data_IF_429116144166
#
_entry.id   IF_429116144166
#
_cell.length_a   1.000
_cell.length_b   1.000
_cell.length_c   1.000
_cell.angle_alpha   90.00
_cell.angle_beta   90.00
_cell.angle_gamma   90.00
#
_symmetry.space_group_name_H-M   'P 1'
#
loop_
_entity.id
_entity.type
_entity.pdbx_description
1 polymer ?
#
# COMPACT_ATOMS: atom_id res chain seq x y z
N UNK A 1 -4.73 10.53 9.76
CA UNK A 1 -4.92 9.79 10.62
C UNK A 1 -4.33 8.27 10.46
N UNK A 2 -2.49 8.84 10.86
CA UNK A 2 -1.79 7.61 10.00
C UNK A 2 -1.89 6.07 11.36
N UNK A 3 -1.90 4.55 11.31
CA UNK A 3 -1.72 4.01 12.21
C UNK A 3 -0.40 3.18 11.55
N UNK A 4 0.11 2.73 12.90
CA UNK A 4 1.58 2.33 12.71
C UNK A 4 2.17 1.38 13.80
N UNK A 5 2.58 0.33 13.59
CA UNK A 5 2.73 -1.02 14.54
C UNK A 5 4.18 -0.64 15.08
N UNK A 6 4.43 -1.19 16.37
CA UNK A 6 5.65 -1.08 16.83
C UNK A 6 7.14 -1.40 15.92
N UNK A 7 6.89 -2.13 15.20
CA UNK A 7 7.65 -2.27 14.28
C UNK A 7 8.26 -1.63 13.55
N UNK A 8 7.17 -1.23 12.74
CA UNK A 8 6.92 -0.76 11.53
C UNK A 8 7.58 0.85 12.21
N UNK A 9 7.48 1.23 13.13
CA UNK A 9 7.96 2.61 13.84
C UNK A 9 9.53 2.68 13.62
N UNK A 10 10.35 1.41 14.48
CA UNK A 10 11.66 1.33 13.95
C UNK A 10 12.06 1.39 12.44
N UNK A 11 11.77 0.73 11.67
CA UNK A 11 11.58 1.09 10.30
C UNK A 11 11.61 2.37 9.41
N UNK A 12 10.78 2.96 9.95
CA UNK A 12 9.99 4.12 9.51
C UNK A 12 11.42 5.57 10.00
N UNK A 13 11.81 5.23 11.26
CA UNK A 13 13.00 6.17 11.90
C UNK A 13 14.03 5.74 10.74
N UNK A 14 14.56 4.87 10.77
CA UNK A 14 15.97 4.57 10.07
C UNK A 14 15.74 4.40 8.34
N UNK A 15 14.76 5.15 7.97
CA UNK A 15 14.15 4.64 6.83
C UNK A 15 15.81 5.64 6.07
N UNK A 16 16.08 5.12 4.70
CA UNK A 16 16.64 5.89 3.57
C UNK A 16 15.78 5.93 2.35
N UNK A 17 16.46 7.01 1.63
CA UNK A 17 15.44 6.85 0.26
C UNK A 17 16.32 5.75 -0.73
N UNK A 18 15.51 4.94 -1.43
CA UNK A 18 15.79 3.68 -2.11
C UNK A 18 15.00 4.01 -3.29
N UNK A 19 15.18 3.94 -4.36
CA UNK A 19 15.13 3.77 -5.54
C UNK A 19 13.89 2.59 -5.87
N UNK A 20 12.62 3.13 -6.28
CA UNK A 20 11.42 2.28 -6.88
C UNK A 20 12.22 1.14 -7.81
N UNK A 21 11.93 -0.10 -7.92
CA UNK A 21 12.36 -0.80 -9.08
C UNK A 21 11.64 -0.21 -10.48
N UNK A 22 12.69 -0.17 -11.89
CA UNK A 22 12.46 0.66 -12.41
C UNK A 22 10.95 0.06 -13.45
N UNK A 23 10.64 -1.50 -13.30
CA UNK A 23 9.71 -1.94 -13.40
C UNK A 23 8.65 -1.98 -13.39
N UNK A 24 8.61 -1.49 -11.92
CA UNK A 24 7.18 -1.53 -11.14
C UNK A 24 6.98 -0.03 -11.32
N UNK A 25 7.57 0.81 -11.06
CA UNK A 25 7.82 2.28 -11.72
C UNK A 25 7.13 2.40 -12.91
N UNK A 26 7.24 2.03 -13.89
CA UNK A 26 6.84 2.10 -15.06
C UNK A 26 5.21 1.67 -15.47
N UNK A 27 5.15 0.75 -14.57
CA UNK A 27 3.54 -0.02 -14.57
C UNK A 27 2.92 1.22 -13.48
N UNK A 28 3.11 1.64 -12.20
CA UNK A 28 2.45 2.72 -11.82
C UNK A 28 2.74 4.03 -12.70
N UNK A 29 3.01 4.57 -13.20
CA UNK A 29 3.47 5.30 -14.56
C UNK A 29 1.99 5.57 -14.85
N UNK A 30 1.93 4.02 -15.77
CA UNK A 30 0.18 4.37 -16.28
C UNK A 30 -1.06 5.31 -15.77
N UNK A 31 -0.82 5.21 -14.10
CA UNK A 31 -1.77 5.42 -13.28
C UNK A 31 -2.83 4.80 -12.86
N UNK A 32 -4.60 5.69 -12.68
CA UNK A 32 -5.15 4.77 -12.52
C UNK A 32 -6.70 4.31 -13.71
N UNK A 33 -7.07 3.11 -13.37
CA UNK A 33 -8.18 2.86 -14.29
C UNK A 33 -9.59 2.64 -13.42
N UNK A 34 -10.31 3.63 -13.87
CA UNK A 34 -11.92 3.85 -13.02
C UNK A 34 -12.91 3.22 -13.79
N UNK A 35 -13.96 2.64 -12.81
CA UNK A 35 -14.83 2.03 -13.28
C UNK A 35 -16.03 2.18 -12.72
N UNK A 36 -17.13 2.78 -13.07
CA UNK A 36 -18.00 3.88 -11.81
C UNK A 36 -17.28 4.34 -11.06
N UNK A 37 -17.36 3.58 -9.47
CA UNK A 37 -17.10 4.44 -8.48
C UNK A 37 -15.98 3.69 -7.89
N UNK A 38 -15.17 2.75 -8.60
CA UNK A 38 -13.87 1.90 -8.18
C UNK A 38 -12.70 2.30 -9.21
N UNK A 39 -11.88 2.28 -8.51
CA UNK A 39 -10.45 2.56 -8.61
C UNK A 39 -9.34 1.69 -8.60
N UNK A 40 -8.56 1.83 -9.83
CA UNK A 40 -7.37 0.22 -9.53
C UNK A 40 -6.29 0.56 -10.46
N UNK A 41 -4.71 0.30 -9.90
CA UNK A 41 -4.20 0.55 -11.05
C UNK A 41 -4.14 0.14 -12.73
N UNK A 42 -3.99 1.07 -13.15
CA UNK A 42 -4.27 0.76 -15.02
C UNK A 42 -3.78 -0.55 -15.57
N UNK A 43 -2.82 -1.33 -14.68
CA UNK A 43 -1.95 -2.03 -15.13
C UNK A 43 -2.40 -3.66 -14.82
N UNK A 44 -3.56 -3.05 -13.83
CA UNK A 44 -4.40 -4.76 -13.78
C UNK A 44 -5.62 -4.51 -13.96
N UNK A 45 -6.15 -3.42 -14.72
CA UNK A 45 -7.55 -3.62 -15.80
C UNK A 45 -7.64 -4.59 -16.45
N UNK A 46 -6.75 -5.29 -16.85
CA UNK A 46 -6.66 -6.27 -17.95
C UNK A 46 -7.14 -7.75 -17.23
N UNK A 47 -7.22 -7.44 -15.77
CA UNK A 47 -7.60 -8.66 -14.70
C UNK A 47 -8.89 -8.69 -14.73
N UNK A 48 -10.12 -7.45 -14.92
CA UNK A 48 -11.31 -6.88 -14.52
C UNK A 48 -12.09 -7.12 -15.53
N UNK A 49 -12.21 -8.81 -16.26
CA UNK A 49 -12.90 -8.65 -17.52
C UNK A 49 -14.41 -8.53 -17.51
N UNK A 50 -14.80 -8.64 -16.16
CA UNK A 50 -16.03 -8.90 -16.16
C UNK A 50 -16.52 -8.06 -14.57
N UNK A 51 -17.28 -6.71 -14.31
CA UNK A 51 -17.95 -5.80 -13.37
C UNK A 51 -18.87 -6.55 -12.95
N UNK A 52 -18.76 -7.44 -12.06
CA UNK A 52 -20.21 -8.05 -11.54
C UNK A 52 -20.46 -7.04 -10.32
N UNK A 53 -20.63 -6.31 -9.92
CA UNK A 53 -20.86 -5.33 -8.34
C UNK A 53 -21.68 -6.09 -7.11
N UNK A 54 -22.61 -7.34 -7.93
CA UNK A 54 -23.50 -7.76 -6.66
C UNK A 54 -22.50 -9.05 -6.75
N UNK A 55 -21.38 -9.78 -7.05
CA UNK A 55 -20.43 -10.83 -6.94
C UNK A 55 -19.13 -10.30 -6.20
N UNK A 56 -18.86 -9.02 -6.70
CA UNK A 56 -17.68 -8.04 -5.67
C UNK A 56 -18.05 -7.87 -4.67
N UNK A 57 -19.44 -7.01 -4.31
CA UNK A 57 -19.82 -6.98 -2.42
C UNK A 57 -19.94 -8.16 -2.13
N UNK A 58 -20.77 -8.99 -3.03
CA UNK A 58 -20.54 -10.69 -2.12
C UNK A 58 -19.35 -11.13 -1.83
N UNK A 59 -18.32 -11.07 -2.58
CA UNK A 59 -17.03 -11.61 -2.43
C UNK A 59 -16.15 -10.81 -1.06
N UNK A 60 -16.09 -9.70 -1.73
CA UNK A 60 -15.00 -8.58 -0.62
C UNK A 60 -15.70 -7.81 0.43
N UNK A 61 -16.56 -7.72 0.68
CA UNK A 61 -17.76 -6.95 1.11
C UNK A 61 -18.70 -5.63 1.32
N UNK A 62 -17.26 -5.12 0.78
CA UNK A 62 -17.79 -3.77 -0.49
C UNK A 62 -16.41 -3.69 -1.43
N UNK A 63 -16.71 -2.65 -1.89
CA UNK A 63 -16.04 -1.71 -2.88
C UNK A 63 -14.33 -1.55 -2.55
N UNK A 64 -14.30 -1.28 -1.22
CA UNK A 64 -13.12 -0.85 -0.41
C UNK A 64 -12.16 -2.21 0.00
N UNK A 65 -12.46 -3.24 0.29
CA UNK A 65 -12.43 -4.66 0.17
C UNK A 65 -12.19 -5.13 -1.29
N UNK A 66 -12.62 -5.04 -2.27
CA UNK A 66 -12.15 -4.82 -3.79
C UNK A 66 -11.02 -4.91 -3.98
N UNK A 67 -10.95 -3.42 -3.58
CA UNK A 67 -9.87 -2.08 -4.12
C UNK A 67 -8.63 -2.72 -3.58
N UNK A 68 -8.97 -3.13 -2.25
CA UNK A 68 -7.30 -3.29 -1.18
C UNK A 68 -7.22 -4.99 -1.74
N UNK A 69 -7.85 -5.37 -2.10
CA UNK A 69 -7.19 -7.06 -2.62
C UNK A 69 -6.87 -6.69 -3.94
N UNK A 70 -7.31 -6.19 -5.21
CA UNK A 70 -6.74 -5.92 -6.13
C UNK A 70 -5.66 -4.95 -6.47
N UNK A 71 -5.61 -4.24 -5.93
CA UNK A 71 -4.81 -3.18 -5.70
C UNK A 71 -3.30 -3.39 -4.87
N UNK A 72 -3.37 -4.61 -4.35
CA UNK A 72 -1.89 -5.24 -3.41
C UNK A 72 -1.09 -5.57 -4.24
N UNK A 73 0.13 -5.50 -4.50
CA UNK A 73 1.15 -5.47 -4.97
C UNK A 73 2.45 -5.55 -3.95
N UNK A 74 2.94 -7.32 -4.32
CA UNK A 74 3.88 -8.29 -3.56
C UNK A 74 5.21 -7.43 -3.97
N UNK A 75 5.90 -6.87 -3.02
CA UNK A 75 7.31 -6.71 -3.45
C UNK A 75 8.01 -7.13 -3.88
N UNK A 76 7.95 -8.29 -3.28
CA UNK A 76 8.86 -9.61 -3.34
C UNK A 76 8.99 -10.46 -5.18
N UNK A 77 7.51 -9.64 -5.79
CA UNK A 77 7.52 -10.10 -7.32
C UNK A 77 8.05 -8.95 -8.04
N UNK A 78 8.79 -8.36 -7.73
CA UNK A 78 9.52 -6.98 -8.61
C UNK A 78 11.22 -7.00 -7.84
N UNK A 79 11.26 -7.30 -6.94
CA UNK A 79 12.62 -7.75 -6.72
C UNK A 79 13.13 -8.86 -6.54
N UNK A 80 14.37 -9.05 -6.73
CA UNK A 80 15.05 -10.28 -5.90
C UNK A 80 15.53 -10.55 -5.03
N UNK A 81 14.61 -10.73 -3.63
CA UNK A 81 14.85 -10.90 -2.37
C UNK A 81 15.92 -11.75 -1.67
N UNK A 82 16.85 -11.89 -2.05
CA UNK A 82 17.85 -13.05 -1.94
C UNK A 82 19.04 -11.71 -2.48
N UNK A 83 18.88 -10.85 -2.61
CA UNK A 83 19.95 -9.55 -2.83
C UNK A 83 19.44 -7.90 -1.47
N UNK A 84 18.47 -8.63 -1.37
CA UNK A 84 17.82 -7.20 -0.14
C UNK A 84 17.35 -7.83 1.03
N UNK A 85 18.25 -6.79 2.01
CA UNK A 85 17.39 -7.25 3.50
C UNK A 85 16.31 -6.79 3.41
N UNK A 86 15.79 -7.22 4.52
CA UNK A 86 14.20 -6.69 4.70
C UNK A 86 14.11 -5.32 5.24
N UNK A 87 15.33 -4.65 5.67
CA UNK A 87 15.25 -2.87 5.97
C UNK A 87 15.04 -2.47 4.55
N UNK A 88 15.36 -3.32 3.21
CA UNK A 88 15.50 -2.92 2.05
C UNK A 88 14.59 -2.90 1.35
N UNK A 89 13.76 -3.86 1.41
CA UNK A 89 12.28 -4.10 1.17
C UNK A 89 11.49 -3.40 1.44
N UNK A 90 11.66 -2.69 2.68
CA UNK A 90 10.53 -1.85 3.64
C UNK A 90 11.06 -0.55 2.88
N UNK A 91 12.37 -0.22 2.74
CA UNK A 91 12.56 1.21 2.33
C UNK A 91 11.90 1.36 1.01
N UNK A 92 12.32 0.32 -0.28
CA UNK A 92 10.95 0.53 -1.38
C UNK A 92 9.74 0.83 -0.97
N UNK A 93 8.94 -0.41 0.30
CA UNK A 93 7.81 0.38 0.54
C UNK A 93 7.85 1.68 0.31
N UNK A 94 8.41 1.89 1.67
CA UNK A 94 7.99 4.01 1.97
C UNK A 94 8.32 4.73 0.43
N UNK A 95 9.28 4.42 -0.24
CA UNK A 95 9.50 5.11 -1.71
C UNK A 95 8.28 4.85 -2.39
N UNK A 96 7.60 3.96 -2.09
CA UNK A 96 5.93 3.73 -3.09
C UNK A 96 4.98 3.83 -2.72
N UNK A 97 4.83 4.17 -0.99
CA UNK A 97 4.37 5.14 -0.46
C UNK A 97 4.39 6.41 -0.98
N UNK A 98 5.01 7.18 -1.07
CA UNK A 98 5.02 8.40 -1.17
C UNK A 98 4.88 8.64 -2.97
N UNK A 99 5.35 7.41 -3.78
CA UNK A 99 5.10 7.83 -5.30
C UNK A 99 3.55 7.58 -5.88
N UNK A 100 2.71 7.00 -4.63
CA UNK A 100 1.54 6.71 -4.84
C UNK A 100 0.96 7.71 -4.46
N UNK A 101 1.27 8.05 -2.91
CA UNK A 101 0.67 9.68 -2.63
C UNK A 101 0.91 11.24 -4.08
N UNK A 102 1.85 10.85 -4.17
CA UNK A 102 1.89 12.13 -5.33
C UNK A 102 1.52 11.57 -6.33
N UNK A 103 1.46 10.80 -7.40
CA UNK A 103 0.82 10.32 -7.70
C UNK A 103 -0.84 9.99 -7.87
N UNK A 104 -1.25 10.24 -6.61
CA UNK A 104 -2.96 10.18 -6.55
C UNK A 104 -2.68 11.57 -6.52
N UNK A 105 -2.53 12.60 -5.66
CA UNK A 105 -2.65 14.15 -5.52
C UNK A 105 -2.56 14.30 -6.51
N UNK A 106 -1.81 14.36 -8.01
CA UNK A 106 -1.52 14.66 -8.88
C UNK A 106 -2.57 14.58 -9.94
N UNK A 107 -3.46 13.38 -9.95
CA UNK A 107 -4.11 12.97 -10.84
C UNK A 107 -5.75 13.32 -10.14
N UNK A 108 -5.92 13.61 -9.27
CA UNK A 108 -7.41 13.66 -8.18
C UNK A 108 -7.24 14.30 -7.00
N UNK A 109 -8.91 14.41 -6.56
CA UNK A 109 -8.86 15.54 -5.80
C UNK A 109 -9.66 14.94 -4.48
N UNK A 110 -9.96 13.32 -4.80
CA UNK A 110 -10.32 12.81 -3.78
C UNK A 110 -8.98 12.15 -2.52
N UNK A 111 -9.77 10.84 -1.50
CA UNK A 111 -8.72 10.68 -0.40
C UNK A 111 -8.53 9.56 -0.46
N UNK A 112 -6.74 8.75 -0.31
CA UNK A 112 -7.01 7.04 -0.93
C UNK A 112 -6.57 7.23 0.52
N UNK A 113 -6.21 5.63 1.02
CA UNK A 113 -5.72 4.81 2.14
C UNK A 113 -4.58 4.38 1.41
N UNK A 114 -3.18 4.48 1.61
CA UNK A 114 -2.16 3.52 1.24
C UNK A 114 -1.90 2.69 2.41
N UNK A 115 -1.56 1.33 2.54
CA UNK A 115 -1.06 0.84 3.17
C UNK A 115 0.03 -0.43 3.22
N UNK A 116 1.28 -0.34 3.34
CA UNK A 116 2.56 -0.96 3.57
C UNK A 116 2.54 -1.93 4.82
N UNK A 117 2.45 -2.99 4.72
CA UNK A 117 2.79 -4.49 5.48
C UNK A 117 3.71 -5.26 5.04
N UNK A 118 4.35 -6.01 5.49
CA UNK A 118 5.68 -7.12 6.07
C UNK A 118 5.31 -8.00 7.10
N UNK A 119 5.18 -9.00 6.71
CA UNK A 119 5.39 -10.25 7.30
C UNK A 119 6.89 -10.36 7.83
N UNK A 120 7.36 -10.46 9.57
CA UNK A 120 8.73 -10.11 9.88
C UNK A 120 8.66 -11.57 10.34
N UNK A 121 7.59 -12.80 10.39
CA UNK A 121 8.16 -13.96 10.46
C UNK A 121 7.81 -14.93 9.57
N UNK A 122 7.74 -14.30 8.17
CA UNK A 122 7.92 -15.49 6.99
C UNK A 122 9.43 -16.25 6.70
N UNK A 123 8.90 -17.18 6.28
CA UNK A 123 9.91 -17.72 6.26
C UNK A 123 10.39 -18.11 4.69
N UNK A 124 9.42 -17.40 4.08
CA UNK A 124 9.87 -17.29 1.90
C UNK A 124 10.00 -15.74 1.82
N UNK A 125 10.93 -14.67 2.49
CA UNK A 125 11.43 -14.22 2.36
C UNK A 125 10.44 -12.98 3.34
N UNK A 126 10.57 -11.58 2.93
CA UNK A 126 9.68 -10.24 3.46
C UNK A 126 8.41 -10.39 3.65
N UNK A 127 7.87 -10.90 2.74
CA UNK A 127 6.66 -10.75 2.26
C UNK A 127 6.25 -9.35 2.72
N UNK A 128 6.55 -8.75 1.57
CA UNK A 128 6.19 -6.86 2.10
C UNK A 128 5.66 -6.65 1.06
N UNK A 129 4.11 -5.81 1.35
CA UNK A 129 3.23 -5.58 0.42
C UNK A 129 2.73 -3.80 0.68
N UNK A 130 2.25 -3.63 -0.75
CA UNK A 130 1.32 -2.54 -1.05
C UNK A 130 0.05 -2.54 -0.81
N UNK A 131 -0.42 -1.96 -0.63
CA UNK A 131 -2.01 -2.03 -0.53
C UNK A 131 -2.66 -0.81 -0.63
N UNK A 132 -3.32 -0.47 -1.45
CA UNK A 132 -3.91 0.71 -1.83
C UNK A 132 -5.05 0.94 -2.46
N UNK A 133 -6.20 1.86 -1.71
CA UNK A 133 -8.16 2.19 -1.71
C UNK A 133 -8.38 3.55 -2.56
N UNK A 134 -9.14 3.44 -2.55
CA UNK A 134 -10.03 5.43 -2.33
C UNK A 134 -10.79 4.90 -1.39
N UNK A 135 -10.56 6.10 -0.41
CA UNK A 135 -11.44 6.43 0.88
C UNK A 135 -12.82 6.57 0.94
N UNK A 136 -13.43 6.23 1.23
CA UNK A 136 -15.12 5.83 1.04
C UNK A 136 -15.81 6.21 2.50
N UNK A 137 -16.85 7.11 3.03
CA UNK A 137 -17.34 7.37 3.68
C UNK A 137 -17.92 5.78 3.84
N UNK A 138 -17.73 5.47 5.38
CA UNK A 138 -18.71 4.33 5.85
C UNK A 138 -18.43 2.98 5.76
N UNK A 139 -17.18 3.04 4.83
CA UNK A 139 -16.29 1.59 4.25
C UNK A 139 -14.73 1.81 4.75
N UNK A 140 -14.75 0.89 6.33
CA UNK A 140 -13.64 0.54 6.91
C UNK A 140 -13.11 -0.81 6.15
N UNK A 141 -11.79 -0.79 5.81
CA UNK A 141 -10.61 -2.17 6.10
C UNK A 141 -10.53 -2.17 7.48
N UNK A 142 -11.55 -3.39 7.47
CA UNK A 142 -11.36 -4.23 9.02
C UNK A 142 -10.34 -4.95 8.79
N UNK A 143 -9.15 -4.51 8.38
CA UNK A 143 -7.72 -5.69 8.64
C UNK A 143 -7.54 -5.72 10.55
N UNK A 144 -7.77 -7.02 10.92
CA UNK A 144 -7.40 -7.05 12.56
C UNK A 144 -6.47 -6.86 12.78
N UNK A 145 -5.72 -5.82 13.23
CA UNK A 145 -4.12 -5.97 13.67
C UNK A 145 -3.66 -6.24 14.80
N UNK A 146 -4.89 -6.99 15.57
CA UNK A 146 -3.94 -7.27 16.85
C UNK A 146 -3.85 -8.46 17.01
N UNK A 147 -2.74 -8.64 17.42
CA UNK A 147 -1.92 -10.24 17.60
C UNK A 147 -1.35 -10.62 16.81
N UNK A 148 -0.88 -9.52 15.07
CA UNK A 148 -0.10 -10.34 14.15
C UNK A 148 1.32 -9.94 14.35
N UNK A 149 2.27 -10.17 13.94
CA UNK A 149 3.54 -10.24 14.05
C UNK A 149 3.71 -8.92 12.93
N UNK A 150 3.54 -8.99 12.04
CA UNK A 150 3.17 -7.47 11.35
C UNK A 150 3.94 -6.30 11.53
N UNK A 151 4.69 -6.00 10.57
CA UNK A 151 5.14 -4.28 10.45
C UNK A 151 4.11 -3.94 9.84
N UNK A 152 3.08 -3.15 10.06
CA UNK A 152 2.33 -2.18 9.30
C UNK A 152 2.52 -1.02 9.51
N UNK A 153 2.13 0.06 8.30
CA UNK A 153 2.25 1.55 8.20
C UNK A 153 0.29 1.61 7.31
N UNK A 154 0.07 2.51 7.86
CA UNK A 154 -1.02 3.00 7.46
C UNK A 154 -1.17 4.61 7.07
N UNK A 155 -1.49 5.07 6.21
CA UNK A 155 -1.61 6.60 5.50
C UNK A 155 -2.63 6.84 4.97
N UNK A 156 -2.91 8.10 4.52
CA UNK A 156 -3.55 8.90 3.93
C UNK A 156 -2.76 9.66 2.81
N UNK A 157 -3.28 9.84 1.28
CA UNK A 157 -2.42 10.60 0.48
C UNK A 157 -1.92 12.17 1.06
N UNK A 158 -2.51 12.46 2.20
CA UNK A 158 -2.29 13.80 2.64
C UNK A 158 -1.12 13.81 3.62
N UNK A 159 -1.27 12.40 4.38
CA UNK A 159 -0.41 12.52 5.28
C UNK A 159 1.25 12.65 5.22
N UNK A 160 2.25 13.28 5.25
CA UNK A 160 3.48 12.98 5.39
C UNK A 160 4.47 12.10 5.87
N UNK A 161 5.32 11.35 5.44
CA UNK A 161 5.98 10.16 6.40
C UNK A 161 7.38 11.24 6.54
N UNK A 162 7.84 12.13 6.67
CA UNK A 162 8.55 13.12 7.19
C UNK A 162 8.02 13.56 8.50
N UNK A 163 6.70 14.25 8.65
CA UNK A 163 6.02 15.06 9.91
C UNK A 163 5.82 13.83 10.46
N UNK A 164 5.32 12.47 9.95
CA UNK A 164 5.08 11.36 11.25
C UNK A 164 6.44 10.97 11.37
N UNK A 165 7.57 10.81 10.89
CA UNK A 165 8.67 10.96 11.80
C UNK A 165 9.15 11.44 12.63
N UNK A 166 9.27 12.64 12.56
CA UNK A 166 9.12 13.57 13.56
C UNK A 166 8.46 14.06 14.48
N UNK A 167 7.35 13.31 14.59
CA UNK A 167 6.44 13.28 15.71
C UNK A 167 6.84 12.21 16.47
N UNK A 168 7.40 10.88 15.80
CA UNK A 168 7.91 9.70 16.69
C UNK A 168 9.30 10.00 17.44
N UNK A 169 10.04 10.67 17.17
CA UNK A 169 11.25 11.26 17.51
C UNK A 169 10.99 12.13 18.86
N UNK A 170 10.09 12.70 19.28
CA UNK A 170 9.51 12.95 20.46
C UNK A 170 8.85 12.98 21.44
N UNK A 171 8.10 11.56 21.25
CA UNK A 171 8.27 10.51 22.09
C UNK A 171 8.55 10.03 22.75
#
# INVERSE_FOLDING_TARGET
MSLLSPQMNKFLLMRSEVAIPSTLELKLLKGFYEHSDVIVFDFYKARLKYWDYEIIISRYGDLTGFEANTNRIHLDDYINTENFTISEVINIGFSLVQFIQNLWNHLRDDECTIILSSDLKSEFGSNASITFHKKRPNQILVDCLDDCPQAVFICNNSDSLQSISDALKIM
#
